data_IF_372710270888
#
_entry.id   IF_372710270888
#
_cell.length_a   1.000
_cell.length_b   1.000
_cell.length_c   1.000
_cell.angle_alpha   90.00
_cell.angle_beta   90.00
_cell.angle_gamma   90.00
#
_symmetry.space_group_name_H-M   'P 1'
#
loop_
_entity.id
_entity.type
_entity.pdbx_description
1 polymer ?
#
# COMPACT_ATOMS: atom_id res chain seq x y z
N UNK A 1 -22.89 6.82 17.86
CA UNK A 1 -21.79 6.06 17.77
C UNK A 1 -20.48 6.53 18.45
N UNK A 2 -20.12 5.17 19.61
CA UNK A 2 -19.17 5.59 20.52
C UNK A 2 -17.83 6.00 19.32
N UNK A 3 -17.11 6.91 20.18
CA UNK A 3 -15.70 6.46 19.58
C UNK A 3 -14.75 5.70 19.08
N UNK A 4 -14.56 4.84 19.88
CA UNK A 4 -13.94 3.49 19.74
C UNK A 4 -14.73 2.86 18.60
N UNK A 5 -16.21 2.42 18.36
CA UNK A 5 -16.63 2.18 16.95
C UNK A 5 -16.44 3.26 15.97
N UNK A 6 -16.05 4.26 15.99
CA UNK A 6 -16.09 4.94 14.98
C UNK A 6 -14.46 4.66 14.55
N UNK A 7 -13.77 4.72 14.93
CA UNK A 7 -11.89 3.95 14.83
C UNK A 7 -12.40 2.94 14.29
N UNK A 8 -12.73 1.42 14.95
CA UNK A 8 -12.98 1.03 14.30
C UNK A 8 -13.81 0.21 12.71
N UNK A 9 -14.60 1.30 12.71
CA UNK A 9 -14.96 1.58 10.67
C UNK A 9 -14.02 1.78 9.76
N UNK A 10 -13.37 3.00 10.71
CA UNK A 10 -12.14 2.87 9.42
C UNK A 10 -11.28 1.94 8.97
N UNK A 11 -11.23 0.72 9.64
CA UNK A 11 -10.95 -0.77 9.09
C UNK A 11 -11.60 -1.48 8.42
N UNK A 12 -13.22 -1.94 8.24
CA UNK A 12 -14.15 -1.41 7.27
C UNK A 12 -13.74 -0.44 6.02
N UNK A 13 -13.49 0.60 5.86
CA UNK A 13 -13.74 1.15 4.89
C UNK A 13 -12.41 1.46 4.26
N UNK A 14 -11.03 1.32 4.83
CA UNK A 14 -9.87 1.55 4.06
C UNK A 14 -9.91 0.55 3.13
N UNK A 15 -9.64 -0.68 3.14
CA UNK A 15 -10.00 -1.65 1.68
C UNK A 15 -10.66 -1.23 0.91
N UNK A 16 -12.15 -0.94 1.06
CA UNK A 16 -12.91 -0.83 -0.61
C UNK A 16 -12.46 0.16 -0.89
N UNK A 17 -11.70 1.54 0.47
CA UNK A 17 -11.38 3.04 -0.55
C UNK A 17 -9.75 2.72 -1.11
N UNK A 18 -9.13 1.86 -0.56
CA UNK A 18 -8.20 1.31 -1.20
C UNK A 18 -8.18 1.26 -2.43
N UNK A 19 -9.02 -0.26 -2.54
CA UNK A 19 -8.98 -0.96 -4.31
C UNK A 19 -9.73 0.52 -5.45
N UNK A 20 -10.62 1.21 -4.69
CA UNK A 20 -11.57 2.28 -5.58
C UNK A 20 -10.43 3.45 -6.07
N UNK A 21 -9.70 3.65 -5.21
CA UNK A 21 -8.74 4.61 -5.29
C UNK A 21 -7.36 3.90 -6.37
N UNK A 22 -7.00 2.67 -6.39
CA UNK A 22 -6.30 2.00 -7.40
C UNK A 22 -6.75 1.55 -8.81
N UNK A 23 -8.39 1.31 -8.58
CA UNK A 23 -8.76 1.39 -9.99
C UNK A 23 -8.67 2.58 -11.23
N UNK A 24 -9.77 3.59 -10.05
CA UNK A 24 -9.56 5.30 -10.74
C UNK A 24 -8.37 5.53 -10.98
N UNK A 25 -6.86 5.35 -10.67
CA UNK A 25 -6.01 5.88 -11.11
C UNK A 25 -5.05 5.01 -11.74
N UNK A 26 -5.45 3.74 -11.78
CA UNK A 26 -4.94 2.71 -12.92
C UNK A 26 -5.64 3.53 -14.13
N UNK A 27 -7.23 3.37 -14.64
CA UNK A 27 -7.45 4.11 -15.43
C UNK A 27 -7.08 5.37 -15.87
N UNK A 28 -6.73 6.51 -14.70
CA UNK A 28 -6.14 7.15 -15.36
C UNK A 28 -4.61 7.73 -15.67
N UNK A 29 -3.83 6.29 -15.85
CA UNK A 29 -2.56 6.17 -16.33
C UNK A 29 -2.80 4.93 -17.85
N UNK A 30 -2.25 6.37 -18.87
CA UNK A 30 -2.25 5.48 -20.25
C UNK A 30 -1.68 4.26 -20.11
N UNK A 31 -2.39 3.37 -20.67
CA UNK A 31 -1.13 1.87 -20.84
C UNK A 31 -1.21 1.60 -19.46
N UNK A 32 -1.64 1.75 -18.56
CA UNK A 32 -1.88 0.78 -17.56
C UNK A 32 -2.49 -0.61 -17.46
N UNK A 33 -1.54 -1.66 -17.50
CA UNK A 33 -2.49 -2.93 -17.34
C UNK A 33 -2.27 -3.54 -16.04
N UNK A 34 -3.68 -3.77 -15.15
CA UNK A 34 -3.46 -3.98 -14.27
C UNK A 34 -3.34 -5.44 -13.41
N UNK A 35 -3.23 -6.50 -14.50
CA UNK A 35 -2.75 -8.45 -14.12
C UNK A 35 -1.40 -7.80 -14.31
N UNK A 36 -0.47 -7.30 -15.67
CA UNK A 36 0.62 -6.81 -15.66
C UNK A 36 1.96 -5.93 -14.87
N UNK A 37 1.20 -4.97 -14.51
CA UNK A 37 1.87 -4.16 -14.21
C UNK A 37 1.52 -3.81 -12.48
N UNK A 38 2.44 -3.59 -11.25
CA UNK A 38 2.49 -3.37 -9.94
C UNK A 38 1.50 -2.10 -9.60
N UNK A 39 0.72 -2.27 -8.55
CA UNK A 39 0.12 -1.00 -7.81
C UNK A 39 1.43 -0.26 -7.30
N UNK A 40 3.04 -0.33 -7.24
CA UNK A 40 3.84 0.64 -6.96
C UNK A 40 4.53 1.16 -8.13
N UNK A 41 3.86 0.74 -9.40
CA UNK A 41 4.31 1.65 -10.89
C UNK A 41 3.09 3.08 -10.45
N UNK A 42 2.03 3.00 -10.14
CA UNK A 42 1.18 3.79 -10.34
C UNK A 42 1.84 4.94 -9.33
N UNK A 43 2.32 4.40 -8.46
CA UNK A 43 3.00 5.63 -7.58
C UNK A 43 4.34 5.98 -7.61
N UNK A 44 5.06 5.48 -8.87
CA UNK A 44 6.37 5.67 -8.99
C UNK A 44 6.97 7.24 -9.62
N UNK A 45 8.09 7.64 -9.76
CA UNK A 45 8.41 9.13 -9.91
C UNK A 45 7.96 9.30 -11.44
N UNK A 46 7.67 8.53 -12.65
CA UNK A 46 7.40 8.57 -13.73
C UNK A 46 5.80 9.02 -14.26
N UNK A 47 5.17 8.50 -12.66
CA UNK A 47 3.74 8.24 -13.09
C UNK A 47 3.03 9.18 -12.97
N UNK A 48 1.64 9.90 -14.32
CA UNK A 48 1.37 11.33 -13.82
C UNK A 48 0.13 10.49 -12.99
N UNK A 49 -0.07 9.94 -11.92
CA UNK A 49 -0.68 10.27 -10.58
C UNK A 49 0.00 9.66 -9.94
N UNK A 50 1.11 10.37 -9.44
CA UNK A 50 2.15 9.57 -8.52
C UNK A 50 1.88 10.41 -7.54
N UNK A 51 0.83 11.89 -7.15
CA UNK A 51 1.01 12.13 -6.09
C UNK A 51 -0.55 11.68 -6.06
N UNK A 52 -1.72 11.47 -6.45
CA UNK A 52 -2.46 10.74 -5.89
C UNK A 52 -2.33 9.47 -5.63
N UNK A 53 -1.59 8.74 -5.91
CA UNK A 53 -1.30 6.97 -5.48
C UNK A 53 -0.99 7.27 -4.47
N UNK A 54 0.07 7.77 -4.26
CA UNK A 54 0.90 7.95 -2.88
C UNK A 54 0.07 8.68 -1.70
N UNK A 55 -0.39 9.57 -1.65
CA UNK A 55 -1.21 10.43 -1.20
C UNK A 55 -2.30 9.65 -0.87
N UNK A 56 -2.89 9.27 -1.56
CA UNK A 56 -4.45 8.81 -1.10
C UNK A 56 -4.75 7.73 -1.29
N UNK A 57 -4.14 6.88 -2.03
CA UNK A 57 -3.54 5.31 -2.00
C UNK A 57 -3.09 4.88 -1.03
N UNK A 58 -2.08 5.35 -0.63
CA UNK A 58 -1.25 4.74 0.40
C UNK A 58 -1.22 5.71 1.98
N UNK A 59 -0.69 6.95 1.77
CA UNK A 59 -1.47 7.78 2.65
C UNK A 59 -2.42 7.71 3.53
N UNK A 60 -3.38 7.73 2.87
CA UNK A 60 -5.08 8.28 3.60
C UNK A 60 -5.41 7.06 3.52
N UNK A 61 -5.41 5.45 3.16
CA UNK A 61 -5.50 4.33 3.26
C UNK A 61 -4.11 3.78 4.46
N UNK A 62 -3.18 4.48 4.68
CA UNK A 62 -2.47 4.34 5.88
C UNK A 62 -3.28 4.85 6.97
N UNK A 63 -3.32 6.61 7.39
CA UNK A 63 -4.27 6.69 7.83
C UNK A 63 -5.53 6.33 8.62
N UNK A 64 -6.21 5.78 7.90
CA UNK A 64 -7.91 5.01 8.27
C UNK A 64 -7.13 3.78 9.00
N UNK A 65 -6.03 3.01 8.96
CA UNK A 65 -5.76 1.59 9.19
C UNK A 65 -5.06 2.00 10.52
N UNK A 66 -4.07 3.27 10.48
CA UNK A 66 -3.31 3.83 11.67
C UNK A 66 -4.89 3.46 13.17
N UNK A 67 -6.07 4.33 12.61
CA UNK A 67 -7.25 4.80 13.66
C UNK A 67 -7.56 3.21 13.81
N UNK A 68 -7.28 2.68 12.91
CA UNK A 68 -8.52 1.19 12.72
C UNK A 68 -7.28 0.46 14.05
N UNK A 69 -6.35 0.13 14.19
CA UNK A 69 -5.45 0.22 14.90
C UNK A 69 -5.51 0.53 16.35
N UNK A 70 -6.16 1.81 16.75
CA UNK A 70 -6.47 2.24 17.65
C UNK A 70 -7.85 1.57 18.15
N UNK A 71 -8.29 1.81 17.70
CA UNK A 71 -9.95 0.91 17.62
C UNK A 71 -9.48 -0.39 18.28
N UNK A 72 -8.53 -1.15 17.72
CA UNK A 72 -8.27 -2.14 18.21
C UNK A 72 -8.24 -2.60 19.89
N UNK A 73 -6.54 -1.46 20.04
CA UNK A 73 -6.18 -1.40 21.37
C UNK A 73 -7.10 -0.90 22.00
N UNK A 74 -8.43 -0.18 21.51
CA UNK A 74 -9.45 0.42 22.39
C UNK A 74 -10.69 -0.41 22.67
N UNK A 75 -10.82 -1.91 21.92
CA UNK A 75 -11.74 -2.87 22.06
C UNK A 75 -11.72 -2.61 23.58
N UNK A 76 -13.22 -3.26 24.06
CA UNK A 76 -13.78 -4.08 25.40
C UNK A 76 -13.79 -5.12 25.22
N UNK A 77 -13.82 -5.47 24.14
CA UNK A 77 -13.93 -7.41 23.74
C UNK A 77 -12.60 -7.69 23.40
N UNK A 78 -11.75 -7.58 22.93
CA UNK A 78 -10.28 -7.91 22.96
C UNK A 78 -9.40 -8.21 23.70
N UNK A 79 -8.90 -9.30 24.29
CA UNK A 79 -7.96 -9.42 25.40
C UNK A 79 -6.98 -9.22 25.57
N UNK A 80 -5.74 -8.87 26.25
CA UNK A 80 -4.35 -8.69 25.79
C UNK A 80 -3.29 -9.36 24.67
N UNK A 81 -3.91 -10.20 24.50
CA UNK A 81 -3.28 -10.79 22.98
C UNK A 81 -3.58 -10.23 21.79
N UNK A 82 -5.09 -9.99 21.86
CA UNK A 82 -5.34 -9.42 20.61
C UNK A 82 -5.18 -7.53 20.12
N UNK A 83 -5.18 -7.32 21.89
CA UNK A 83 -4.89 -5.79 21.84
C UNK A 83 -3.37 -5.55 21.52
N UNK A 84 -2.13 -6.45 21.93
CA UNK A 84 -0.91 -6.80 21.17
C UNK A 84 -0.82 -6.76 19.54
N UNK A 85 -1.99 -7.42 18.91
CA UNK A 85 -2.24 -7.32 17.39
C UNK A 85 -2.07 -6.13 16.64
N UNK A 86 -2.56 -5.12 17.50
CA UNK A 86 -2.83 -3.94 16.87
C UNK A 86 -1.40 -3.13 16.82
N UNK A 87 -0.63 -3.49 17.64
CA UNK A 87 0.60 -2.82 17.55
C UNK A 87 1.64 -3.53 16.23
N UNK A 88 1.18 -4.34 15.62
CA UNK A 88 1.58 -5.28 14.84
C UNK A 88 0.72 -4.78 13.35
N UNK A 89 -0.78 -4.21 13.08
CA UNK A 89 -1.45 -3.66 12.04
C UNK A 89 -0.94 -2.48 12.37
N UNK A 90 -0.76 -1.54 13.34
CA UNK A 90 0.22 -0.02 13.27
C UNK A 90 1.43 -0.47 12.73
N UNK A 91 2.34 -0.91 12.30
CA UNK A 91 3.82 -0.88 12.34
C UNK A 91 3.80 -1.57 10.93
N UNK A 92 2.83 -2.41 10.49
CA UNK A 92 2.63 -2.62 9.15
C UNK A 92 2.14 -1.22 8.06
N UNK A 93 0.93 -0.73 9.11
CA UNK A 93 0.77 0.26 8.46
C UNK A 93 0.95 1.49 8.24
N UNK A 94 2.16 2.30 9.20
CA UNK A 94 3.49 2.83 9.34
C UNK A 94 4.44 2.46 7.74
N UNK A 95 4.85 0.95 7.66
CA UNK A 95 5.41 0.71 6.60
C UNK A 95 4.61 1.05 5.09
N UNK A 96 3.40 0.74 5.37
CA UNK A 96 2.76 1.07 4.17
C UNK A 96 2.45 2.89 3.83
N UNK A 97 2.60 3.39 4.72
CA UNK A 97 2.58 5.07 4.49
C UNK A 97 3.78 5.11 4.16
N UNK A 98 4.86 4.97 4.30
CA UNK A 98 6.26 5.16 3.84
C UNK A 98 6.90 4.42 2.63
N UNK A 99 6.10 3.90 2.20
CA UNK A 99 5.89 3.32 0.78
C UNK A 99 5.43 4.17 -0.36
N UNK A 100 4.37 4.91 0.30
CA UNK A 100 4.10 6.61 -0.61
C UNK A 100 5.24 7.52 -0.03
N UNK A 101 5.88 7.52 1.07
CA UNK A 101 6.87 8.71 1.05
C UNK A 101 7.80 8.34 0.40
N UNK A 102 8.79 7.44 0.29
CA UNK A 102 9.06 6.66 -0.67
C UNK A 102 8.99 6.24 -1.82
N UNK A 103 8.96 6.80 -2.55
CA UNK A 103 8.05 6.96 -4.35
C UNK A 103 8.83 6.06 -4.96
N UNK A 104 8.73 4.66 -5.56
CA UNK A 104 9.31 4.05 -6.28
C UNK A 104 10.21 4.64 -7.56
N UNK A 105 11.38 4.09 -7.90
CA UNK A 105 12.13 4.87 -9.07
C UNK A 105 11.33 4.19 -10.38
N UNK A 106 11.63 4.96 -11.63
CA UNK A 106 11.27 4.31 -12.88
C UNK A 106 11.07 3.64 -13.33
N UNK A 107 9.84 2.84 -13.50
CA UNK A 107 9.43 1.78 -13.82
C UNK A 107 9.99 0.58 -12.75
N UNK A 108 9.84 1.19 -11.32
CA UNK A 108 10.26 0.37 -10.09
C UNK A 108 11.37 -0.48 -10.23
N UNK A 109 12.48 -0.03 -11.32
CA UNK A 109 13.42 -0.32 -10.92
C UNK A 109 14.74 0.52 -9.60
N UNK A 110 15.41 -0.21 -9.00
CA UNK A 110 15.31 0.32 -7.64
C UNK A 110 17.17 0.74 -8.37
N UNK A 111 17.16 2.27 -8.60
CA UNK A 111 18.63 3.01 -8.75
C UNK A 111 18.97 3.29 -8.02
N UNK A 112 17.83 4.63 -6.74
CA UNK A 112 18.43 5.18 -5.82
C UNK A 112 18.08 4.65 -4.46
N UNK A 113 18.78 5.11 -3.55
CA UNK A 113 18.25 5.27 -1.98
C UNK A 113 16.56 5.31 -1.97
N UNK A 114 16.04 6.15 -2.48
CA UNK A 114 14.93 6.20 -1.96
C UNK A 114 13.55 4.98 -2.98
N UNK A 115 13.92 4.38 -4.33
CA UNK A 115 13.58 3.22 -4.93
C UNK A 115 13.85 1.94 -3.76
N UNK A 116 15.35 2.20 -3.37
CA UNK A 116 15.64 0.84 -1.76
C UNK A 116 14.84 1.18 -1.04
N UNK A 117 14.39 2.27 0.01
CA UNK A 117 13.35 2.33 0.91
C UNK A 117 12.20 2.13 0.57
N UNK A 118 11.50 2.30 -0.39
CA UNK A 118 10.65 1.87 -1.16
C UNK A 118 10.45 0.46 -1.59
N UNK A 119 11.19 -0.25 -1.88
CA UNK A 119 11.19 -1.73 -1.92
C UNK A 119 11.55 -2.32 -0.35
N UNK A 120 12.09 -1.89 0.80
CA UNK A 120 12.29 -2.39 2.05
C UNK A 120 10.88 -2.23 2.85
N UNK A 121 10.09 -1.07 2.63
CA UNK A 121 8.94 -0.70 3.42
C UNK A 121 7.68 -1.27 2.26
N UNK A 122 8.06 -1.66 1.12
CA UNK A 122 7.21 -2.76 0.89
C UNK A 122 6.75 -3.94 1.07
N UNK A 123 8.37 -4.67 1.59
CA UNK A 123 8.21 -6.18 2.29
C UNK A 123 7.53 -6.43 3.31
N UNK A 124 7.93 -5.30 4.20
CA UNK A 124 7.67 -5.41 6.24
C UNK A 124 6.23 -5.47 6.04
N UNK A 125 5.49 -4.36 5.36
CA UNK A 125 4.16 -5.09 6.04
C UNK A 125 2.69 -6.70 6.02
N UNK A 126 4.31 -7.69 5.51
CA UNK A 126 3.33 -9.01 4.80
C UNK A 126 3.89 -9.50 6.64
N UNK A 127 5.32 -9.60 6.44
CA UNK A 127 5.38 -10.86 7.77
C UNK A 127 4.85 -10.07 9.17
N UNK A 128 4.53 -8.51 9.05
CA UNK A 128 4.00 -7.85 10.08
C UNK A 128 2.80 -8.14 11.02
N UNK A 129 2.22 -8.17 9.50
CA UNK A 129 0.39 -8.56 9.36
C UNK A 129 0.44 -10.12 9.80
N UNK A 130 1.35 -10.72 9.17
CA UNK A 130 1.19 -11.88 9.73
C UNK A 130 0.93 -12.51 11.13
N UNK A 131 2.28 -11.76 11.83
CA UNK A 131 2.14 -11.74 13.09
C UNK A 131 0.64 -11.06 14.06
N UNK A 132 0.59 -10.21 13.03
CA UNK A 132 -1.13 -9.11 13.96
C UNK A 132 -2.25 -10.42 13.62
N UNK A 133 -2.31 -11.26 12.38
CA UNK A 133 -3.42 -11.73 12.30
C UNK A 133 -3.24 -13.09 13.21
N UNK A 134 -2.11 -13.82 13.75
CA UNK A 134 -1.74 -14.94 14.44
C UNK A 134 -2.09 -14.89 15.96
N UNK A 135 -1.85 -12.87 16.11
CA UNK A 135 -2.53 -12.94 17.64
C UNK A 135 -3.66 -12.98 17.93
N UNK A 136 -4.43 -12.42 16.40
CA UNK A 136 -5.55 -12.16 16.69
C UNK A 136 -6.46 -13.24 16.67
N UNK A 137 -5.45 -14.44 16.07
CA UNK A 137 -6.62 -15.98 15.52
C UNK A 137 -6.40 -16.42 17.22
N UNK A 138 -5.25 -16.39 18.12
CA UNK A 138 -5.82 -16.59 19.32
C UNK A 138 -6.74 -16.12 19.98
N UNK A 139 -6.57 -14.61 19.97
CA UNK A 139 -7.96 -14.56 20.51
C UNK A 139 -9.04 -14.44 20.59
N UNK A 140 -9.15 -14.99 18.82
CA UNK A 140 -10.70 -15.06 17.99
C UNK A 140 -11.29 -16.36 19.14
N UNK A 141 -10.08 -17.45 18.90
CA UNK A 141 -10.86 -19.12 19.43
C UNK A 141 -11.14 -18.62 20.37
N UNK A 142 -11.19 -17.75 21.77
CA UNK A 142 -11.43 -17.75 23.17
C UNK A 142 -12.60 -16.68 23.45
N UNK A 143 -13.08 -15.90 22.03
CA UNK A 143 -14.18 -15.15 22.09
C UNK A 143 -15.33 -15.65 21.12
N UNK A 144 -16.22 -16.19 21.80
CA UNK A 144 -17.31 -16.89 21.18
C UNK A 144 -18.08 -16.07 20.37
N UNK A 145 -18.31 -14.64 20.11
CA UNK A 145 -18.40 -14.12 19.04
C UNK A 145 -17.60 -13.67 17.94
N UNK A 146 -16.46 -13.70 18.11
CA UNK A 146 -15.28 -13.61 17.43
C UNK A 146 -14.77 -15.54 16.67
N UNK A 147 -15.14 -15.91 17.11
CA UNK A 147 -15.11 -17.25 16.71
C UNK A 147 -14.99 -17.53 15.16
N UNK A 148 -15.92 -17.41 14.77
CA UNK A 148 -16.65 -17.06 13.00
C UNK A 148 -14.85 -16.35 12.17
N UNK A 149 -14.15 -15.56 12.60
CA UNK A 149 -13.26 -15.76 12.07
C UNK A 149 -12.02 -16.38 11.93
N UNK A 150 -11.95 -17.24 12.49
CA UNK A 150 -11.49 -18.34 12.74
C UNK A 150 -10.58 -18.76 11.44
N UNK A 151 -11.96 -19.68 10.76
CA UNK A 151 -11.27 -19.85 9.21
C UNK A 151 -10.80 -19.17 8.24
N UNK A 152 -11.42 -18.05 8.21
CA UNK A 152 -10.72 -16.41 7.36
C UNK A 152 -9.72 -16.63 7.57
N UNK A 153 -8.83 -16.82 8.55
CA UNK A 153 -7.52 -16.06 8.96
C UNK A 153 -6.55 -16.75 8.28
N UNK A 154 -6.28 -17.93 8.24
CA UNK A 154 -5.45 -19.08 7.36
C UNK A 154 -5.80 -19.10 5.91
N UNK A 155 -7.34 -19.45 6.05
CA UNK A 155 -8.17 -19.30 4.44
C UNK A 155 -7.32 -18.37 3.12
N UNK A 156 -7.08 -16.86 4.10
CA UNK A 156 -6.68 -15.69 3.31
C UNK A 156 -5.34 -15.42 3.32
N UNK A 157 -5.15 -15.56 4.82
CA UNK A 157 -3.63 -15.38 4.98
C UNK A 157 -2.29 -16.37 4.32
N UNK A 158 -2.85 -17.78 4.42
CA UNK A 158 -1.87 -18.30 3.79
C UNK A 158 -1.37 -18.04 2.67
N UNK A 159 -2.93 -17.75 1.48
CA UNK A 159 -3.03 -17.56 -0.06
C UNK A 159 -2.23 -16.13 0.07
N UNK A 160 -2.34 -15.48 0.47
CA UNK A 160 -1.63 -14.22 0.25
C UNK A 160 0.13 -14.18 0.46
N UNK A 161 0.81 -14.99 1.76
CA UNK A 161 1.93 -15.00 1.50
C UNK A 161 2.64 -16.37 0.20
N UNK A 162 1.67 -16.65 0.13
CA UNK A 162 2.22 -18.37 -0.82
C UNK A 162 2.08 -16.72 -2.45
N UNK A 163 1.24 -16.10 -2.49
CA UNK A 163 1.46 -14.82 -3.66
C UNK A 163 2.56 -14.02 -4.03
N UNK A 164 3.09 -13.60 -2.33
CA UNK A 164 4.02 -12.61 -2.07
C UNK A 164 5.73 -13.58 -2.52
N UNK A 165 5.74 -14.69 -1.70
CA UNK A 165 6.73 -15.25 -1.49
C UNK A 165 6.99 -16.49 -2.00
N UNK A 166 6.12 -17.34 -2.36
CA UNK A 166 6.06 -18.79 -3.04
C UNK A 166 5.65 -18.80 -4.81
N UNK A 167 4.83 -17.67 -5.31
CA UNK A 167 4.26 -17.73 -6.34
C UNK A 167 5.37 -18.70 -7.51
N UNK A 168 4.68 -19.29 -8.37
CA UNK A 168 5.78 -19.88 -9.39
C UNK A 168 6.05 -18.46 -10.18
N UNK A 169 7.57 -19.17 -10.69
CA UNK A 169 8.49 -18.04 -11.39
C UNK A 169 7.36 -17.37 -12.83
N UNK A 170 6.96 -18.54 -13.70
CA UNK A 170 5.79 -18.27 -14.88
C UNK A 170 5.22 -17.27 -14.74
N UNK A 171 4.26 -17.23 -13.46
CA UNK A 171 3.14 -16.59 -13.30
C UNK A 171 3.16 -15.71 -12.60
N UNK A 172 5.07 -15.23 -12.14
CA UNK A 172 5.30 -13.64 -11.55
C UNK A 172 5.81 -12.75 -12.91
N UNK A 173 6.37 -13.22 -13.99
CA UNK A 173 6.86 -12.66 -15.01
C UNK A 173 5.36 -12.66 -15.64
N UNK A 174 4.31 -13.61 -15.92
CA UNK A 174 3.47 -13.15 -16.87
C UNK A 174 2.26 -12.02 -16.04
N UNK A 175 2.15 -11.96 -14.82
CA UNK A 175 1.12 -11.56 -13.97
C UNK A 175 1.51 -10.94 -12.65
N UNK A 176 2.32 -10.64 -12.79
CA UNK A 176 3.35 -9.64 -11.53
C UNK A 176 2.25 -8.68 -10.69
N UNK A 177 1.72 -7.79 -11.30
CA UNK A 177 0.49 -6.96 -11.10
C UNK A 177 -0.39 -7.75 -10.26
N UNK A 178 -0.90 -8.57 -11.26
CA UNK A 178 -2.00 -9.83 -10.39
C UNK A 178 -1.89 -10.35 -9.27
N UNK A 179 -0.41 -10.82 -8.92
CA UNK A 179 -0.16 -11.50 -7.79
C UNK A 179 0.35 -10.45 -6.56
N UNK A 180 0.61 -9.31 -6.89
CA UNK A 180 0.67 -8.04 -6.17
C UNK A 180 -0.53 -7.81 -5.16
N UNK A 181 -1.44 -7.63 -6.19
CA UNK A 181 -3.06 -7.21 -6.04
C UNK A 181 -3.44 -7.74 -4.90
N UNK A 182 -3.28 -9.08 -5.75
CA UNK A 182 -4.07 -11.02 -4.43
C UNK A 182 -3.10 -10.59 -2.87
N UNK A 183 -1.64 -10.72 -3.09
CA UNK A 183 -0.99 -10.96 -1.92
C UNK A 183 -1.67 -9.30 -1.02
N UNK A 184 -1.50 -8.39 -1.45
CA UNK A 184 -2.44 -7.11 -1.10
C UNK A 184 -4.13 -7.29 -0.15
N UNK A 185 -4.48 -7.61 -1.16
CA UNK A 185 -6.36 -7.83 -0.85
C UNK A 185 -6.22 -8.87 0.17
N UNK A 186 -6.05 -9.53 -0.01
CA UNK A 186 -6.06 -10.38 1.11
C UNK A 186 -6.16 -10.62 2.69
N UNK A 187 -5.20 -9.70 2.99
CA UNK A 187 -4.47 -9.61 3.96
C UNK A 187 -5.78 -8.45 4.36
N UNK A 188 -5.68 -7.34 3.49
CA UNK A 188 -6.94 -6.03 3.61
C UNK A 188 -8.38 -6.51 3.77
N UNK A 189 -8.37 -7.39 3.07
CA UNK A 189 -9.90 -8.28 3.37
C UNK A 189 -10.42 -8.80 4.60
N UNK A 190 -8.35 -9.52 5.18
CA UNK A 190 -9.34 -9.93 6.21
C UNK A 190 -8.93 -8.87 7.51
N UNK A 191 -8.60 -7.65 7.29
CA UNK A 191 -8.36 -6.62 8.08
C UNK A 191 -9.97 -5.84 8.30
N UNK A 192 -11.03 -5.75 7.01
CA UNK A 192 -12.07 -5.40 6.55
C UNK A 192 -13.11 -6.94 7.86
N UNK A 193 -12.56 -7.94 7.47
CA UNK A 193 -13.37 -8.99 8.12
C UNK A 193 -13.00 -9.04 9.45
N UNK A 194 -12.12 -8.69 10.21
CA UNK A 194 -11.74 -8.47 11.50
C UNK A 194 -12.11 -7.18 12.11
N UNK A 195 -12.22 -6.02 11.44
CA UNK A 195 -13.11 -4.64 11.61
C UNK A 195 -14.56 -4.98 11.62
N UNK A 196 -15.30 -5.64 11.09
CA UNK A 196 -16.68 -5.90 10.90
C UNK A 196 -16.89 -6.62 12.45
N UNK A 197 -16.34 -7.54 12.72
CA UNK A 197 -16.35 -8.58 13.66
C UNK A 197 -16.26 -7.94 14.87
N UNK A 198 -15.27 -7.16 15.16
CA UNK A 198 -14.87 -6.33 16.53
C UNK A 198 -16.25 -5.38 16.38
N UNK A 199 -15.95 -4.56 15.51
CA UNK A 199 -17.43 -3.24 15.48
C UNK A 199 -18.91 -3.98 16.04
N UNK A 200 -18.98 -5.09 15.39
CA UNK A 200 -20.34 -6.06 15.98
C UNK A 200 -20.45 -6.16 17.23
N UNK A 201 -19.29 -6.76 17.90
CA UNK A 201 -18.95 -7.18 19.30
C UNK A 201 -19.17 -6.33 20.19
N UNK A 202 -18.54 -4.56 19.90
CA UNK A 202 -18.12 -3.93 21.02
C UNK A 202 -19.54 -3.34 20.96
N UNK A 203 -20.01 -3.38 22.57
CA UNK A 203 -21.70 -2.72 23.16
C UNK A 203 -20.88 -1.35 23.49
N UNK A 204 -21.90 -0.54 23.20
CA UNK A 204 -21.91 1.19 23.72
C UNK A 204 -21.54 1.00 24.87
N UNK A 205 -20.70 1.08 26.00
CA UNK A 205 -20.96 1.15 27.47
C UNK A 205 -19.23 1.92 28.22
N UNK A 206 -19.26 2.96 28.38
CA UNK A 206 -18.42 3.63 29.31
C UNK A 206 -16.91 3.92 28.13
N UNK A 207 -16.86 5.21 27.69
CA UNK A 207 -16.22 6.04 26.89
C UNK A 207 -15.15 6.56 27.45
N UNK A 208 -14.39 6.26 28.22
CA UNK A 208 -12.99 6.51 28.85
C UNK A 208 -11.73 6.09 27.73
N UNK A 209 -10.82 7.60 27.11
CA UNK A 209 -10.30 7.42 26.09
C UNK A 209 -8.90 7.11 27.11
N UNK A 210 -8.67 5.63 27.20
CA UNK A 210 -7.08 5.16 27.84
C UNK A 210 -5.95 6.14 27.63
N UNK A 211 -5.12 6.51 28.30
CA UNK A 211 -3.91 7.17 28.13
C UNK A 211 -3.12 6.86 27.51
N UNK A 212 -2.94 5.38 27.16
CA UNK A 212 -1.82 4.50 25.71
C UNK A 212 -2.24 5.08 24.25
N UNK A 213 -3.87 5.67 24.47
CA UNK A 213 -4.23 6.06 22.80
C UNK A 213 -4.13 7.39 22.76
N UNK A 214 -3.33 8.20 23.38
CA UNK A 214 -2.92 9.66 23.49
C UNK A 214 -1.91 9.45 22.19
N UNK A 215 -0.38 8.42 22.30
CA UNK A 215 0.72 8.34 21.74
C UNK A 215 -0.04 7.72 20.16
N UNK A 216 -0.98 7.26 19.98
CA UNK A 216 -1.86 6.98 18.60
C UNK A 216 -2.38 7.85 18.13
N UNK A 217 -3.02 8.69 18.48
CA UNK A 217 -3.50 10.19 17.87
C UNK A 217 -2.49 11.03 17.30
N UNK A 218 -1.63 10.97 18.56
CA UNK A 218 -0.58 12.18 18.19
C UNK A 218 -0.03 11.89 16.71
N UNK A 219 0.77 10.60 16.86
CA UNK A 219 1.70 10.13 15.78
C UNK A 219 0.57 9.72 14.59
N UNK A 220 -0.55 9.35 14.38
CA UNK A 220 -1.59 9.26 13.47
C UNK A 220 -1.47 11.15 12.65
N UNK A 221 -1.80 12.02 13.93
CA UNK A 221 -1.75 13.46 13.27
C UNK A 221 -0.19 13.81 12.48
N UNK A 222 0.63 13.46 13.24
CA UNK A 222 2.09 13.60 12.73
C UNK A 222 2.38 12.59 11.62
N UNK A 223 1.87 11.65 11.30
CA UNK A 223 1.51 10.57 10.16
C UNK A 223 1.38 11.68 9.03
N UNK A 224 -0.26 12.18 8.99
CA UNK A 224 -0.81 12.86 8.40
C UNK A 224 0.11 13.96 8.14
N UNK A 225 0.50 14.84 8.94
CA UNK A 225 1.52 15.42 8.35
C UNK A 225 2.74 15.27 7.64
N UNK A 226 3.18 14.70 7.57
CA UNK A 226 4.21 13.72 7.54
C UNK A 226 4.24 13.83 5.60
N UNK A 227 2.92 12.87 5.64
CA UNK A 227 2.35 12.59 4.49
C UNK A 227 2.02 13.74 3.64
N UNK A 228 1.54 15.05 4.21
CA UNK A 228 1.42 15.76 3.14
C UNK A 228 2.57 16.93 3.27
N UNK A 229 3.59 16.55 4.25
CA UNK A 229 5.12 17.16 4.10
C UNK A 229 5.96 16.48 3.06
N UNK A 230 5.35 15.38 2.79
CA UNK A 230 6.43 14.89 1.88
C UNK A 230 5.35 14.60 0.60
N UNK A 231 4.34 14.69 0.21
CA UNK A 231 3.57 15.40 -0.96
C UNK A 231 4.39 17.19 -1.47
N UNK A 232 4.37 17.83 -0.36
CA UNK A 232 4.81 19.50 -0.73
C UNK A 232 6.45 18.91 -1.02
N UNK A 233 7.12 18.40 -0.43
CA UNK A 233 8.68 18.07 -1.29
C UNK A 233 8.61 17.55 -2.44
N UNK A 234 8.02 16.56 -2.67
CA UNK A 234 7.62 15.81 -3.88
C UNK A 234 7.45 16.73 -4.76
N UNK A 235 6.19 17.73 -5.08
CA UNK A 235 5.60 18.55 -5.42
C UNK A 235 6.77 19.98 -5.75
N UNK A 236 7.65 20.36 -4.84
CA UNK A 236 8.65 21.14 -4.72
C UNK A 236 10.05 20.58 -5.58
N UNK A 237 10.41 19.23 -5.36
CA UNK A 237 11.47 18.70 -5.93
C UNK A 237 11.24 18.57 -7.71
N UNK A 238 9.85 17.91 -8.22
CA UNK A 238 9.52 18.24 -9.45
C UNK A 238 9.40 19.34 -9.98
N UNK A 239 9.57 20.40 -9.66
CA UNK A 239 9.90 22.07 -10.03
C UNK A 239 11.11 22.08 -10.66
N UNK A 240 12.16 21.06 -10.39
CA UNK A 240 13.57 21.29 -10.75
C UNK A 240 14.31 20.10 -11.22
N UNK A 241 13.01 19.18 -11.77
CA UNK A 241 13.67 18.33 -13.27
C UNK A 241 13.38 18.52 -14.19
N UNK A 242 13.86 19.03 -15.50
CA UNK A 242 13.13 19.32 -16.43
C UNK A 242 13.06 18.11 -17.77
N UNK A 243 12.13 16.93 -17.10
CA UNK A 243 12.76 15.45 -17.55
C UNK A 243 11.29 15.07 -16.99
N UNK A 244 10.42 15.44 -17.53
CA UNK A 244 8.88 14.75 -18.13
C UNK A 244 8.97 13.89 -19.14
N UNK A 245 8.85 12.53 -18.74
CA UNK A 245 8.63 11.51 -19.88
C UNK A 245 8.91 10.23 -20.29
N UNK A 246 10.65 10.39 -20.04
CA UNK A 246 11.67 8.93 -19.99
C UNK A 246 12.44 9.36 -18.76
N UNK A 247 13.14 9.94 -18.63
CA UNK A 247 14.06 10.34 -18.18
C UNK A 247 14.53 9.81 -16.17
N UNK A 248 14.70 8.52 -16.98
CA UNK A 248 15.43 7.98 -15.75
C UNK A 248 15.74 6.41 -15.86
N UNK A 249 15.62 6.03 -17.34
CA UNK A 249 15.89 4.90 -17.60
C UNK A 249 17.02 4.62 -18.62
N UNK A 250 18.09 5.68 -19.21
CA UNK A 250 18.72 5.45 -20.09
C UNK A 250 20.08 6.65 -19.64
N UNK A 251 20.77 6.15 -18.76
CA UNK A 251 22.33 6.40 -18.69
C UNK A 251 22.99 6.72 -19.93
N UNK A 252 22.74 5.84 -20.63
CA UNK A 252 23.21 5.36 -22.05
C UNK A 252 22.33 5.01 -23.11
N UNK A 253 22.49 5.26 -24.40
CA UNK A 253 21.96 4.49 -25.63
C UNK A 253 21.57 3.22 -25.13
N UNK A 254 22.46 2.18 -25.29
CA UNK A 254 22.39 0.62 -25.23
C UNK A 254 20.77 0.68 -23.90
N UNK A 255 21.21 0.61 -23.04
CA UNK A 255 20.28 0.53 -22.12
C UNK A 255 19.22 0.53 -22.46
N UNK A 256 19.02 2.39 -22.74
CA UNK A 256 17.73 2.34 -23.46
C UNK A 256 17.38 1.77 -24.77
N UNK A 257 18.15 1.06 -25.73
CA UNK A 257 17.50 -0.13 -26.73
C UNK A 257 17.19 -1.24 -26.11
N UNK A 258 17.32 -1.98 -24.99
CA UNK A 258 17.17 -2.58 -24.67
C UNK A 258 15.78 -2.72 -23.61
N UNK A 259 15.53 -1.41 -22.94
CA UNK A 259 14.36 -1.13 -22.74
C UNK A 259 13.29 -1.04 -23.88
N UNK A 260 13.32 0.00 -24.65
CA UNK A 260 12.39 0.10 -25.11
C UNK A 260 12.44 -1.12 -26.51
N UNK A 261 13.09 -2.25 -26.65
CA UNK A 261 12.49 -3.49 -27.34
C UNK A 261 11.73 -3.90 -26.65
N UNK A 262 11.54 -4.41 -25.23
CA UNK A 262 10.55 -5.02 -24.30
C UNK A 262 9.54 -3.99 -24.15
N UNK A 263 9.32 -2.95 -23.92
CA UNK A 263 7.95 -1.78 -24.24
C UNK A 263 7.59 -0.80 -25.42
N UNK A 264 7.98 -1.48 -26.23
CA UNK A 264 8.20 -1.04 -27.53
C UNK A 264 7.00 0.28 -27.79
N UNK A 265 5.56 -0.20 -27.31
CA UNK A 265 4.45 0.65 -27.59
C UNK A 265 4.37 2.03 -27.12
N UNK A 266 5.43 1.92 -25.70
CA UNK A 266 5.48 3.03 -24.58
C UNK A 266 6.55 3.89 -25.50
N UNK A 267 7.50 3.62 -25.92
CA UNK A 267 8.59 4.35 -26.43
C UNK A 267 8.16 5.29 -27.71
N UNK A 268 7.24 4.25 -28.89
CA UNK A 268 6.86 5.19 -29.88
C UNK A 268 5.47 6.07 -28.99
N UNK A 269 4.76 5.95 -28.30
CA UNK A 269 4.12 7.12 -27.50
C UNK A 269 4.96 8.07 -26.93
N UNK A 270 6.14 8.07 -26.60
CA UNK A 270 6.70 8.99 -26.34
C UNK A 270 7.21 9.95 -27.16
N UNK A 271 8.24 9.21 -28.42
CA UNK A 271 8.70 9.89 -29.11
C UNK A 271 7.79 10.40 -30.12
N UNK A 272 6.90 10.14 -30.11
CA UNK A 272 5.27 10.66 -31.11
C UNK A 272 5.13 12.10 -30.28
N UNK A 273 5.81 12.11 -29.34
CA UNK A 273 5.32 13.36 -28.22
C UNK A 273 6.35 14.31 -28.27
N UNK A 274 7.35 13.79 -28.42
CA UNK A 274 9.09 14.70 -27.91
C UNK A 274 10.14 14.21 -28.96
N UNK A 275 9.29 14.29 -30.61
CA UNK A 275 10.87 14.18 -31.54
C UNK A 275 12.05 14.54 -31.84
N UNK A 276 12.10 15.52 -30.66
CA UNK A 276 13.53 16.26 -31.01
C UNK A 276 14.35 15.61 -29.36
N UNK A 277 13.81 14.51 -28.92
CA UNK A 277 14.59 13.85 -27.81
C UNK A 277 15.35 13.39 -28.23
N UNK A 278 16.89 13.28 -27.98
CA UNK A 278 17.98 13.04 -28.58
C UNK A 278 17.80 10.95 -28.35
N UNK A 279 16.98 10.83 -27.72
CA UNK A 279 16.66 9.34 -27.54
C UNK A 279 15.91 8.24 -28.61
N UNK A 280 14.60 9.23 -29.04
CA UNK A 280 14.11 8.94 -29.82
C UNK A 280 15.07 8.70 -31.44
N UNK A 281 15.59 9.57 -31.70
CA UNK A 281 16.50 10.05 -32.92
C UNK A 281 17.70 8.65 -32.79
N UNK A 282 17.97 8.17 -31.46
CA UNK A 282 19.18 6.76 -31.67
C UNK A 282 18.05 5.85 -31.70
N UNK A 283 17.21 5.86 -31.15
CA UNK A 283 16.25 4.19 -31.55
C UNK A 283 15.14 4.15 -32.38
N UNK A 284 15.11 5.23 -33.68
CA UNK A 284 14.48 5.25 -34.89
C UNK A 284 13.07 5.21 -34.67
N UNK A 285 12.63 5.82 -33.71
CA UNK A 285 10.97 6.02 -33.72
C UNK A 285 10.59 6.68 -34.71
#
# INVERSE_FOLDING_TARGET
MSPRRALLLCGVFAPPLFFLALLLFGWMTPGYDLARQFISELGAVDSPVRVLVNVFGFGLFGVFLVLFSVGVVRSSVLRTTGKLSALFFFAAVVSMILVGVFSCDANCINTTVTGDLHNKFSFYPFPILTVAFLLLLVDATRIKNLRWLVPFIPLLGIPALIFRFASLPLLREMYPGLLQRAAIGLPFFLVMLIAMGVYRTEEPGDARIPKSAKFFYTTALALIVLSVAGLMFSLFASSRAPYDGVPGICADTTECRTICQNNRGRCQSYCARNEEAPVCTVLGF
#
